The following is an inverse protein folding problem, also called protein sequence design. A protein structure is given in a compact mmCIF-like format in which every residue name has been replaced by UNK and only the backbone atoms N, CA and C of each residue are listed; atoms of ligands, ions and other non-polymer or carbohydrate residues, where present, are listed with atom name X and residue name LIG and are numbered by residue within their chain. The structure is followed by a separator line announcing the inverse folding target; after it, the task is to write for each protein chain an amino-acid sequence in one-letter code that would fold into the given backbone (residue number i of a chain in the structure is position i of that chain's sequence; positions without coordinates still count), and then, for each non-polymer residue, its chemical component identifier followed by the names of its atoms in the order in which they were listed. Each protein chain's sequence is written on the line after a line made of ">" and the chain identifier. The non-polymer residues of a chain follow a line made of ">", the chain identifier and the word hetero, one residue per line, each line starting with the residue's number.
data_IF_552764692498
#
_entry.id   IF_552764692498
#
_cell.length_a   1.000
_cell.length_b   1.000
_cell.length_c   1.000
_cell.angle_alpha   90.00
_cell.angle_beta   90.00
_cell.angle_gamma   90.00
#
_symmetry.space_group_name_H-M   'P 1'
#
loop_
_entity.id
_entity.type
_entity.pdbx_description
1 polymer ?
#
# COMPACT_ATOMS: atom_id res chain seq x y z
N UNK A 1 -20.49 -2.84 10.70
CA UNK A 1 -19.41 -2.30 10.23
C UNK A 1 -18.65 -3.42 9.76
N UNK A 2 -18.81 -3.35 8.24
CA UNK A 2 -17.11 -4.66 7.71
C UNK A 2 -16.24 -4.00 8.46
N UNK A 3 -15.09 -5.03 8.57
CA UNK A 3 -14.26 -5.23 9.21
C UNK A 3 -13.34 -5.49 8.64
N UNK A 4 -11.77 -5.01 8.17
CA UNK A 4 -10.73 -6.06 7.04
C UNK A 4 -9.57 -5.34 8.14
N UNK A 5 -8.92 -6.54 8.15
CA UNK A 5 -6.66 -6.29 8.70
C UNK A 5 -6.23 -6.63 7.26
N UNK A 6 -5.78 -5.34 7.07
CA UNK A 6 -4.26 -5.38 5.65
C UNK A 6 -3.84 -7.04 5.93
N UNK A 7 -3.14 -7.81 4.72
CA UNK A 7 -2.56 -9.10 4.96
C UNK A 7 -1.07 -8.66 5.34
N UNK A 8 -0.36 -9.33 6.84
CA UNK A 8 1.15 -9.21 6.67
C UNK A 8 1.67 -9.87 6.37
N UNK A 9 1.15 -10.88 5.64
CA UNK A 9 1.91 -11.97 4.54
C UNK A 9 2.61 -11.26 3.14
N UNK A 10 2.09 -10.10 3.12
CA UNK A 10 2.56 -9.45 1.94
C UNK A 10 3.95 -8.64 2.24
N UNK A 11 5.18 -9.08 1.21
CA UNK A 11 6.40 -8.80 1.09
C UNK A 11 6.84 -7.84 0.29
N UNK A 12 6.11 -7.42 -0.65
CA UNK A 12 6.40 -6.96 -1.69
C UNK A 12 5.22 -6.05 -2.63
N UNK A 13 5.57 -5.10 -3.39
CA UNK A 13 5.06 -4.09 -4.09
C UNK A 13 4.14 -4.74 -4.65
N UNK A 14 4.34 -5.69 -5.83
CA UNK A 14 2.96 -6.19 -6.64
C UNK A 14 2.00 -6.90 -5.72
N UNK A 15 2.71 -7.17 -4.71
CA UNK A 15 1.31 -7.74 -4.04
C UNK A 15 0.31 -6.65 -3.27
N UNK A 16 1.17 -5.94 -2.60
CA UNK A 16 0.55 -4.67 -2.06
C UNK A 16 -0.64 -4.08 -2.70
N UNK A 17 -0.19 -3.48 -4.11
CA UNK A 17 -1.19 -2.94 -5.02
C UNK A 17 -2.48 -3.60 -5.07
N UNK A 18 -2.24 -4.86 -5.82
CA UNK A 18 -3.74 -5.61 -5.95
C UNK A 18 -4.49 -5.07 -4.71
N UNK A 19 -3.87 -6.07 -3.15
CA UNK A 19 -4.86 -5.21 -2.00
C UNK A 19 -5.20 -4.47 -1.73
N UNK A 20 -4.83 -3.19 -2.19
CA UNK A 20 -5.73 -1.84 -2.03
C UNK A 20 -6.59 -1.94 -3.17
N UNK A 21 -6.02 -2.16 -5.01
CA UNK A 21 -7.04 -1.57 -6.08
C UNK A 21 -7.97 -3.05 -6.15
N UNK A 22 -8.01 -3.91 -5.53
CA UNK A 22 -8.57 -5.17 -6.07
C UNK A 22 -9.21 -5.87 -4.87
N UNK A 23 -8.74 -5.66 -4.26
CA UNK A 23 -8.45 -7.10 -2.67
C UNK A 23 -7.79 -8.24 -2.39
N UNK A 24 -7.55 -8.95 -1.31
CA UNK A 24 -6.79 -9.51 -1.08
C UNK A 24 -7.54 -10.44 -0.43
N UNK A 25 -7.24 -11.92 -0.82
CA UNK A 25 -7.57 -12.80 -0.23
C UNK A 25 -9.12 -13.09 -0.06
N UNK A 26 -9.69 -12.58 -1.01
CA UNK A 26 -11.33 -12.59 -1.05
C UNK A 26 -12.11 -11.26 -0.23
N UNK A 27 -10.99 -10.63 0.62
CA UNK A 27 -11.47 -9.02 1.23
C UNK A 27 -11.89 -8.13 -0.09
N UNK A 28 -12.73 -7.52 0.69
CA UNK A 28 -12.89 -6.03 -0.38
C UNK A 28 -11.64 -5.63 -0.46
N UNK A 29 -11.40 -4.62 -1.40
CA UNK A 29 -10.30 -4.02 -2.00
C UNK A 29 -10.17 -2.34 -1.01
N UNK A 30 -9.21 -2.48 -0.39
CA UNK A 30 -8.53 -1.53 0.78
C UNK A 30 -8.80 0.29 0.36
N UNK A 31 -8.94 0.44 -0.85
CA UNK A 31 -9.36 1.68 -1.37
C UNK A 31 -10.92 1.98 -1.17
N UNK A 32 -11.66 0.70 -1.32
CA UNK A 32 -13.19 1.38 -1.51
C UNK A 32 -13.69 1.12 0.21
N UNK A 33 -12.57 0.49 1.15
CA UNK A 33 -13.08 0.50 2.65
C UNK A 33 -12.59 1.88 3.11
N UNK A 34 -11.42 2.52 2.63
CA UNK A 34 -11.37 3.88 2.89
C UNK A 34 -11.81 5.02 2.64
N UNK A 35 -12.46 4.95 0.82
CA UNK A 35 -13.01 5.75 0.63
C UNK A 35 -14.61 5.81 1.55
N UNK A 36 -15.24 4.68 1.78
CA UNK A 36 -16.47 4.51 2.11
C UNK A 36 -16.81 4.83 3.78
N UNK A 37 -15.55 4.16 4.27
CA UNK A 37 -15.88 3.89 5.88
C UNK A 37 -14.76 4.72 6.81
N UNK A 38 -13.61 5.75 6.22
CA UNK A 38 -12.76 6.01 6.53
C UNK A 38 -11.80 5.53 7.61
N UNK A 39 -11.19 5.95 8.55
CA UNK A 39 -10.73 5.06 9.88
C UNK A 39 -11.45 3.91 10.49
N UNK A 40 -12.60 4.15 10.05
CA UNK A 40 -14.23 2.97 11.31
C UNK A 40 -13.96 1.70 10.71
N UNK A 41 -13.21 1.41 9.98
CA UNK A 41 -12.81 -0.18 9.18
C UNK A 41 -12.12 -0.46 9.98
N UNK A 42 -10.51 0.32 9.97
CA UNK A 42 -9.65 -0.19 11.47
C UNK A 42 -10.16 -0.42 12.59
N UNK A 43 -10.20 -1.12 13.20
CA UNK A 43 -10.34 -1.19 14.55
C UNK A 43 -9.31 -1.29 15.39
N UNK A 44 -8.32 -1.76 15.46
CA UNK A 44 -6.62 -1.41 16.20
C UNK A 44 -5.80 -0.53 15.82
N UNK A 45 -5.28 -0.20 16.74
CA UNK A 45 -4.15 0.98 16.29
C UNK A 45 -2.91 0.30 15.58
N UNK A 46 -3.04 -0.70 15.68
CA UNK A 46 -2.03 -1.81 14.67
C UNK A 46 -2.22 -1.91 13.44
N UNK A 47 -3.60 -1.75 12.88
CA UNK A 47 -4.14 -1.84 12.04
C UNK A 47 -3.88 -0.41 10.71
N UNK A 48 -4.34 0.99 11.90
CA UNK A 48 -4.09 2.15 11.50
C UNK A 48 -2.46 2.18 11.17
N UNK A 49 -1.75 1.76 12.10
CA UNK A 49 -0.08 2.02 11.55
C UNK A 49 0.14 1.15 10.33
N UNK A 50 -0.30 0.01 10.33
CA UNK A 50 0.30 -0.51 9.41
C UNK A 50 -0.57 -0.12 7.89
N UNK A 51 -1.93 0.22 7.86
CA UNK A 51 -2.62 1.29 7.06
C UNK A 51 -1.58 2.56 6.49
N UNK A 52 -1.50 3.06 7.15
CA UNK A 52 -0.74 4.47 7.31
C UNK A 52 1.07 4.20 6.68
N UNK A 53 1.55 3.04 6.92
CA UNK A 53 2.57 2.90 6.19
C UNK A 53 2.26 1.78 5.16
N UNK A 54 1.45 1.17 4.75
CA UNK A 54 0.79 0.68 3.23
C UNK A 54 0.37 2.12 2.50
N UNK A 55 -0.03 3.04 3.34
CA UNK A 55 -0.54 4.41 2.42
C UNK A 55 0.40 5.07 1.47
N UNK A 56 1.56 4.98 2.08
CA UNK A 56 2.77 5.64 1.37
C UNK A 56 2.97 5.24 -0.17
N UNK A 57 3.37 3.72 -0.18
CA UNK A 57 3.42 2.96 -1.25
C UNK A 57 2.07 3.39 -2.05
N UNK A 58 0.64 2.85 -1.64
CA UNK A 58 -0.62 3.36 -2.53
C UNK A 58 -0.27 4.79 -3.23
N UNK A 59 -0.03 5.93 -2.23
CA UNK A 59 0.07 7.19 -2.49
C UNK A 59 0.96 7.42 -3.52
N UNK A 60 2.19 6.84 -3.46
CA UNK A 60 3.60 6.87 -4.15
C UNK A 60 2.95 6.48 -5.74
N UNK A 61 2.63 5.17 -5.79
CA UNK A 61 2.21 4.65 -7.05
C UNK A 61 0.94 5.34 -7.55
N UNK A 62 0.24 6.01 -7.25
CA UNK A 62 -0.81 7.09 -7.77
C UNK A 62 -0.16 8.09 -8.35
N UNK A 63 1.00 8.98 -7.61
CA UNK A 63 1.94 10.31 -8.01
C UNK A 63 2.58 9.31 -9.04
N UNK A 64 3.35 8.25 -9.18
CA UNK A 64 4.37 7.57 -10.44
C UNK A 64 2.97 7.34 -11.47
N UNK A 65 2.08 6.71 -11.40
CA UNK A 65 0.98 6.52 -12.37
C UNK A 65 0.71 7.64 -13.36
N UNK A 66 0.68 9.04 -12.80
CA UNK A 66 0.64 10.23 -13.42
C UNK A 66 1.62 10.59 -13.97
N UNK A 67 3.01 10.10 -13.92
CA UNK A 67 4.03 10.56 -14.48
C UNK A 67 4.58 8.81 -15.64
N UNK A 68 4.27 8.20 -15.50
CA UNK A 68 4.36 6.93 -16.12
C UNK A 68 3.91 6.58 -16.98
N UNK A 69 2.27 6.85 -17.09
CA UNK A 69 1.21 6.46 -17.89
C UNK A 69 0.49 5.29 -17.28
N UNK A 70 1.67 4.26 -16.82
CA UNK A 70 1.04 2.82 -16.52
C UNK A 70 1.03 2.47 -14.28
N UNK A 71 -0.16 1.88 -14.25
CA UNK A 71 0.21 1.34 -12.71
C UNK A 71 1.30 0.47 -12.63
N UNK A 72 1.53 -0.31 -13.57
CA UNK A 72 2.73 -1.66 -13.85
C UNK A 72 3.95 -1.32 -13.85
N UNK A 73 3.84 -0.16 -14.65
CA UNK A 73 5.55 0.85 -14.65
C UNK A 73 5.86 1.22 -13.64
N UNK A 74 4.36 2.02 -12.66
CA UNK A 74 4.73 2.49 -11.44
C UNK A 74 4.85 1.24 -10.43
N UNK A 75 4.98 0.27 -9.96
CA UNK A 75 4.41 -0.62 -9.64
C UNK A 75 6.22 -1.29 -9.45
N UNK A 76 6.80 -1.70 -10.66
CA UNK A 76 7.95 -1.69 -10.88
C UNK A 76 9.03 -1.03 -10.82
N UNK A 77 8.82 -0.03 -10.69
CA UNK A 77 9.57 1.37 -10.58
C UNK A 77 9.80 0.85 -9.05
N UNK A 78 8.82 1.24 -8.23
CA UNK A 78 8.90 1.46 -6.72
C UNK A 78 9.76 -0.56 -5.67
N UNK A 79 9.14 -1.61 -7.16
CA UNK A 79 9.61 -2.91 -6.54
C UNK A 79 11.01 -2.59 -7.05
N UNK A 80 11.64 -1.90 -8.28
CA UNK A 80 12.92 -1.71 -8.27
C UNK A 80 14.25 -1.35 -7.22
N UNK A 81 13.59 -0.31 -6.75
CA UNK A 81 14.23 0.33 -5.62
C UNK A 81 14.15 -0.59 -4.03
N UNK A 82 13.15 -1.29 -4.22
CA UNK A 82 13.39 -2.59 -2.68
C UNK A 82 14.50 -3.19 -3.33
N UNK A 83 13.94 -3.93 -4.37
CA UNK A 83 15.58 -4.43 -4.53
C UNK A 83 16.57 -4.88 -4.83
N UNK A 84 17.07 -3.16 -5.70
CA UNK A 84 18.35 -2.84 -5.50
C UNK A 84 19.06 -2.43 -4.12
N UNK A 85 18.22 -1.74 -3.26
CA UNK A 85 18.68 -1.56 -1.90
C UNK A 85 18.43 -2.83 -0.87
N UNK A 86 18.47 -3.65 -1.78
CA UNK A 86 17.91 -5.24 -0.80
C UNK A 86 17.13 -5.26 0.41
N UNK A 87 16.15 -4.03 0.21
CA UNK A 87 15.41 -3.49 1.61
C UNK A 87 14.40 -4.74 1.78
N UNK A 88 13.63 -4.65 3.08
CA UNK A 88 12.48 -4.86 3.45
C UNK A 88 11.08 -3.96 2.70
N UNK A 89 9.98 -4.42 2.61
CA UNK A 89 8.91 -3.71 2.15
C UNK A 89 8.54 -2.68 3.45
N UNK A 90 8.87 -2.96 4.67
CA UNK A 90 8.63 -1.78 5.93
C UNK A 90 10.00 -0.78 5.32
N UNK A 91 11.43 -1.19 5.43
CA UNK A 91 11.78 0.09 4.77
C UNK A 91 11.64 0.69 4.12
N UNK A 92 11.22 0.25 2.48
CA UNK A 92 10.59 0.73 1.63
C UNK A 92 9.26 1.89 2.13
N UNK A 93 8.50 1.49 3.04
CA UNK A 93 7.50 2.36 3.37
C UNK A 93 7.81 3.69 4.20
N UNK A 94 8.99 3.17 5.28
CA UNK A 94 9.84 4.41 6.05
C UNK A 94 10.61 5.35 5.04
N UNK A 95 10.76 5.05 4.35
CA UNK A 95 11.47 5.61 2.91
C UNK A 95 10.75 6.63 2.05
N UNK A 96 9.00 5.90 2.07
CA UNK A 96 8.35 6.66 1.23
C UNK A 96 7.58 7.78 2.08
N UNK A 97 7.57 7.55 3.40
CA UNK A 97 7.27 8.27 4.50
C UNK A 97 7.70 9.41 4.45
N UNK A 98 9.29 9.37 4.85
CA UNK A 98 10.19 10.43 5.19
C UNK A 98 10.00 11.40 3.77
N UNK A 99 10.01 10.59 2.76
CA UNK A 99 10.27 11.59 1.38
C UNK A 99 8.38 12.53 1.22
N UNK A 100 7.80 12.49 2.29
CA UNK A 100 6.70 12.80 2.10
C UNK A 100 6.09 14.32 3.06
N UNK A 101 7.33 14.39 3.83
CA UNK A 101 7.50 15.40 5.12
C UNK A 101 8.41 16.27 5.13
#
# INVERSE_FOLDING_TARGET
>A
MPTYSLSRAIQNVPDAWPEYAKGYAGGPPVKEMEERFGAKWRKEPRDTQLFRRRNAIYTAIATLKASKRSVETAVQALEGRRVSEKGSLDMLQKILLADRN
#
